data_IF_405735960190
#
_entry.id   IF_405735960190
#
_cell.length_a   1.000
_cell.length_b   1.000
_cell.length_c   1.000
_cell.angle_alpha   90.00
_cell.angle_beta   90.00
_cell.angle_gamma   90.00
#
_symmetry.space_group_name_H-M   'P 1'
#
loop_
_entity.id
_entity.type
_entity.pdbx_description
1 polymer ?
#
# COMPACT_ATOMS: atom_id res chain seq x y z
N UNK A 1 0.22 -11.81 -10.90
CA UNK A 1 -1.53 -11.41 -10.44
C UNK A 1 -0.87 -9.53 -9.27
N UNK A 2 -1.60 -8.79 -9.25
CA UNK A 2 -1.26 -7.60 -8.58
C UNK A 2 -2.65 -7.78 -7.46
N UNK A 3 -1.44 -7.60 -6.09
CA UNK A 3 -2.27 -7.98 -4.77
C UNK A 3 -3.30 -6.57 -4.58
N UNK A 4 -4.31 -7.26 -3.56
CA UNK A 4 -5.13 -6.33 -3.48
C UNK A 4 -5.22 -5.72 -1.64
N UNK A 5 -3.46 -5.59 -1.58
CA UNK A 5 -3.16 -5.32 0.17
C UNK A 5 -3.13 -3.74 -0.31
N UNK A 6 -3.32 -2.97 -0.93
CA UNK A 6 -2.69 -1.47 -1.24
C UNK A 6 -4.24 -1.50 -0.54
N UNK A 7 -5.39 -1.77 -1.85
CA UNK A 7 -6.67 -1.12 -1.60
C UNK A 7 -7.29 -1.58 -0.12
N UNK A 8 -6.92 -2.76 0.53
CA UNK A 8 -7.69 -3.17 1.55
C UNK A 8 -7.09 -1.80 2.84
N UNK A 9 -5.54 -1.99 2.49
CA UNK A 9 -4.92 -1.08 3.57
C UNK A 9 -5.73 0.63 3.15
N UNK A 10 -5.70 0.75 2.46
CA UNK A 10 -6.08 2.63 2.03
C UNK A 10 -7.88 2.18 2.64
N UNK A 11 -8.53 1.28 2.82
CA UNK A 11 -9.33 0.90 3.22
C UNK A 11 -9.61 1.11 4.79
N UNK A 12 -8.52 0.22 5.73
CA UNK A 12 -8.40 0.34 6.73
C UNK A 12 -8.25 1.75 7.11
N UNK A 13 -7.48 2.26 6.98
CA UNK A 13 -6.69 4.03 6.83
C UNK A 13 -8.28 5.00 6.96
N UNK A 14 -9.09 4.26 6.02
CA UNK A 14 -10.29 5.39 5.54
C UNK A 14 -11.26 5.23 7.14
N UNK A 15 -11.46 4.40 7.80
CA UNK A 15 -12.18 3.75 8.32
C UNK A 15 -11.80 4.42 10.04
N UNK A 16 -10.10 4.33 10.13
CA UNK A 16 -9.71 4.87 10.98
C UNK A 16 -9.82 6.35 11.10
N UNK A 17 -9.50 7.18 9.95
CA UNK A 17 -9.64 8.32 9.95
C UNK A 17 -10.85 9.08 10.30
N UNK A 18 -11.44 8.19 9.53
CA UNK A 18 -13.13 8.68 9.90
C UNK A 18 -13.95 8.34 11.34
N UNK A 19 -13.22 7.92 12.19
CA UNK A 19 -13.36 7.54 13.03
C UNK A 19 -12.58 7.79 14.50
N UNK A 20 -11.50 8.91 14.46
CA UNK A 20 -10.82 9.06 14.95
C UNK A 20 -10.63 9.66 16.21
N UNK A 21 -11.96 10.05 17.21
CA UNK A 21 -11.96 10.13 18.52
C UNK A 21 -12.55 8.87 19.04
N UNK A 22 -12.94 7.41 18.56
CA UNK A 22 -13.12 6.58 18.78
C UNK A 22 -12.35 5.42 18.35
N UNK A 23 -11.77 4.20 19.90
CA UNK A 23 -11.05 3.26 19.21
C UNK A 23 -12.11 2.01 18.48
N UNK A 24 -10.91 1.69 17.36
CA UNK A 24 -11.46 0.87 16.53
C UNK A 24 -11.07 -0.25 16.49
N UNK A 25 -11.49 -1.68 16.69
CA UNK A 25 -11.41 -2.65 16.58
C UNK A 25 -11.03 -3.45 15.19
N UNK A 26 -10.13 -4.31 14.98
CA UNK A 26 -9.74 -5.21 13.92
C UNK A 26 -11.05 -6.15 13.43
N UNK A 27 -11.80 -6.53 14.02
CA UNK A 27 -12.94 -6.88 13.62
C UNK A 27 -13.82 -5.89 13.13
N UNK A 28 -14.33 -4.68 13.70
CA UNK A 28 -14.87 -3.63 13.31
C UNK A 28 -14.20 -3.55 11.68
N UNK A 29 -13.56 -3.18 11.86
CA UNK A 29 -12.64 -3.16 10.24
C UNK A 29 -12.56 -4.03 9.29
N UNK A 30 -12.57 -5.52 10.06
CA UNK A 30 -12.58 -6.10 8.50
C UNK A 30 -14.05 -6.75 8.31
N UNK A 31 -15.38 -6.16 9.16
CA UNK A 31 -16.80 -6.21 8.84
C UNK A 31 -16.90 -5.35 7.65
N UNK A 32 -15.88 -4.05 7.99
CA UNK A 32 -16.14 -3.09 6.73
C UNK A 32 -15.70 -3.21 5.48
N UNK A 33 -14.56 -4.09 5.84
CA UNK A 33 -13.89 -4.43 4.47
C UNK A 33 -14.92 -5.60 4.25
N UNK A 34 -15.36 -6.14 4.75
CA UNK A 34 -15.91 -7.68 4.44
C UNK A 34 -14.63 -8.43 3.96
N UNK A 35 -13.92 -8.68 5.27
CA UNK A 35 -12.81 -9.76 4.88
C UNK A 35 -12.24 -10.02 5.97
N UNK A 36 -11.41 -10.81 6.22
CA UNK A 36 -10.88 -11.81 7.18
C UNK A 36 -10.22 -10.97 8.43
N UNK A 37 -10.29 -11.20 10.01
CA UNK A 37 -9.72 -10.13 10.55
C UNK A 37 -8.28 -10.32 11.08
N UNK A 38 -7.33 -11.67 10.75
CA UNK A 38 -6.49 -11.91 10.30
C UNK A 38 -5.38 -11.14 9.81
N UNK A 39 -6.01 -11.31 7.97
CA UNK A 39 -5.63 -10.15 7.46
C UNK A 39 -5.43 -8.98 7.28
N UNK A 40 -6.58 -8.44 8.06
CA UNK A 40 -6.70 -7.06 8.82
C UNK A 40 -5.66 -6.59 9.84
N UNK A 41 -5.30 -7.65 10.45
CA UNK A 41 -4.50 -7.56 11.90
C UNK A 41 -3.05 -8.13 11.50
N UNK A 42 -2.29 -8.55 10.16
CA UNK A 42 -1.22 -8.34 9.69
C UNK A 42 -1.04 -6.89 9.03
N UNK A 43 -1.96 -6.32 7.86
CA UNK A 43 -1.98 -5.33 7.59
C UNK A 43 -1.76 -4.28 8.25
N UNK A 44 -2.53 -3.74 9.63
CA UNK A 44 -2.24 -3.07 10.66
C UNK A 44 -1.10 -2.87 11.08
N UNK A 45 -0.66 -4.14 11.42
CA UNK A 45 1.15 -4.44 12.24
C UNK A 45 1.95 -3.24 11.24
N UNK A 46 1.73 -3.90 9.79
CA UNK A 46 2.83 -2.74 9.15
C UNK A 46 2.55 -1.87 8.57
N UNK A 47 1.37 -1.19 8.79
CA UNK A 47 1.03 0.25 9.29
C UNK A 47 1.50 0.79 10.33
N UNK A 48 1.87 -0.13 11.18
CA UNK A 48 1.90 0.87 12.28
C UNK A 48 3.50 1.33 12.25
N UNK A 49 4.16 -0.12 11.77
CA UNK A 49 5.66 -0.37 11.87
C UNK A 49 6.04 0.78 10.93
N UNK A 50 5.57 1.03 9.63
CA UNK A 50 5.75 2.43 9.43
C UNK A 50 5.03 3.92 9.60
N UNK A 51 4.91 3.69 10.71
CA UNK A 51 4.26 5.09 11.60
C UNK A 51 3.30 5.46 11.16
N UNK A 52 2.26 5.12 10.81
CA UNK A 52 0.73 5.61 9.81
C UNK A 52 -0.37 5.68 10.85
N UNK A 53 -0.20 4.62 11.80
CA UNK A 53 -1.32 4.27 12.59
C UNK A 53 -0.50 4.27 14.10
N UNK A 54 -1.66 5.00 15.14
CA UNK A 54 -1.29 4.49 16.60
C UNK A 54 -1.76 3.68 17.12
N UNK A 55 -1.45 2.53 18.13
CA UNK A 55 -2.04 2.05 18.43
C UNK A 55 -2.23 1.67 19.92
N UNK A 56 -2.80 1.07 20.56
CA UNK A 56 -3.05 0.55 22.37
C UNK A 56 -2.83 -0.90 21.91
N UNK A 57 -2.07 -1.35 23.04
CA UNK A 57 -2.14 -2.89 23.73
C UNK A 57 -3.71 -3.36 24.23
N UNK A 58 -4.00 -2.25 24.68
CA UNK A 58 -5.43 -2.47 25.55
C UNK A 58 -6.74 -1.91 24.25
N UNK A 59 -6.67 -1.44 24.16
CA UNK A 59 -7.82 -0.81 23.30
C UNK A 59 -7.75 -0.74 21.47
N UNK A 60 -7.04 -1.31 21.17
CA UNK A 60 -6.87 -1.23 19.10
C UNK A 60 -6.63 0.25 18.91
N UNK A 61 -6.42 0.29 17.76
CA UNK A 61 -6.43 1.06 16.70
C UNK A 61 -6.93 2.85 17.50
N UNK A 62 -6.16 3.81 18.08
CA UNK A 62 -6.32 4.46 18.45
C UNK A 62 -6.31 6.03 17.30
N UNK A 63 -5.74 6.19 16.36
CA UNK A 63 -6.01 6.67 15.50
C UNK A 63 -4.68 6.75 14.23
N UNK A 64 -4.66 7.63 13.39
CA UNK A 64 -3.74 8.14 12.76
C UNK A 64 -2.58 8.29 13.14
N UNK A 65 -1.21 8.23 12.95
CA UNK A 65 0.04 8.87 13.44
C UNK A 65 0.50 9.86 12.76
N UNK A 66 -0.33 10.19 11.47
CA UNK A 66 -0.05 11.58 10.49
C UNK A 66 -1.48 12.23 10.33
N UNK A 67 -0.63 13.21 9.85
CA UNK A 67 -2.78 13.76 9.06
C UNK A 67 -2.65 13.24 8.08
N UNK A 68 -4.39 12.82 7.82
CA UNK A 68 -4.19 12.09 6.53
C UNK A 68 -3.71 12.90 5.57
N UNK A 69 -4.00 14.29 4.91
CA UNK A 69 -3.34 15.04 4.05
C UNK A 69 -1.82 14.94 4.14
N UNK A 70 -1.16 14.19 4.95
CA UNK A 70 0.30 13.92 5.13
C UNK A 70 0.81 12.34 4.87
N UNK A 71 -0.66 11.58 4.63
CA UNK A 71 -0.09 10.27 3.91
C UNK A 71 -0.48 10.16 2.89
N UNK A 72 0.50 9.57 1.74
CA UNK A 72 0.31 9.50 0.47
C UNK A 72 0.14 8.02 -0.27
N UNK A 73 -0.43 7.65 -0.82
CA UNK A 73 -0.72 6.69 -0.86
C UNK A 73 0.70 5.52 -1.45
N UNK A 74 2.12 6.06 -1.90
CA UNK A 74 3.05 5.87 -2.01
C UNK A 74 3.48 5.13 -0.91
N UNK A 75 3.09 5.97 0.43
CA UNK A 75 3.82 5.65 2.04
C UNK A 75 2.91 4.45 2.28
N UNK A 76 1.62 4.02 1.64
CA UNK A 76 0.84 2.92 2.11
C UNK A 76 1.41 1.53 1.41
N UNK A 77 1.82 1.85 0.39
CA UNK A 77 2.22 1.28 -0.73
C UNK A 77 3.22 0.88 -0.05
N UNK A 78 4.85 1.48 0.23
CA UNK A 78 5.87 0.82 0.29
C UNK A 78 5.50 0.38 2.06
N UNK A 79 4.19 0.31 2.82
CA UNK A 79 3.96 -0.36 3.84
C UNK A 79 3.48 -1.21 4.23
N UNK A 80 3.14 -1.65 2.89
CA UNK A 80 1.96 -3.26 2.62
C UNK A 80 2.60 -4.07 1.48
N UNK A 81 3.67 -3.75 0.71
CA UNK A 81 3.35 -4.43 -0.56
C UNK A 81 4.85 -5.09 0.11
N UNK A 82 5.08 -6.29 -0.89
CA UNK A 82 6.21 -6.87 -0.39
C UNK A 82 7.01 -6.97 -1.84
N UNK A 83 7.15 -6.56 -2.98
CA UNK A 83 7.40 -6.35 -3.65
C UNK A 83 7.54 -5.20 -4.15
N UNK A 84 7.89 -3.98 -4.86
CA UNK A 84 8.03 -2.87 -5.36
C UNK A 84 7.78 -2.79 -7.10
N UNK A 85 8.32 -4.18 -7.75
CA UNK A 85 8.19 -4.43 -8.74
C UNK A 85 6.75 -4.44 -9.20
N UNK A 86 6.52 -3.41 -10.70
CA UNK A 86 5.21 -4.11 -10.96
C UNK A 86 5.30 -4.97 -11.82
N UNK A 87 6.56 -4.91 -12.56
CA UNK A 87 6.50 -6.10 -13.69
C UNK A 87 7.50 -6.90 -13.21
N UNK A 88 7.26 -8.27 -13.51
CA UNK A 88 8.90 -9.06 -13.44
C UNK A 88 9.29 -9.24 -15.00
N UNK A 89 10.92 -9.53 -15.14
CA UNK A 89 11.67 -9.45 -16.54
C UNK A 89 11.79 -10.70 -16.34
N UNK A 90 11.65 -11.43 -17.82
CA UNK A 90 12.37 -13.00 -18.08
C UNK A 90 13.52 -13.11 -18.35
N UNK A 91 14.19 -13.97 -17.48
CA UNK A 91 15.66 -13.82 -17.18
C UNK A 91 16.16 -14.91 -18.13
N UNK A 92 17.36 -14.99 -18.10
CA UNK A 92 18.17 -16.57 -18.85
C UNK A 92 17.67 -16.48 -20.53
N UNK A 93 18.26 -15.52 -21.21
CA UNK A 93 17.71 -15.44 -23.09
C UNK A 93 18.55 -15.89 -23.39
N UNK A 94 18.52 -16.27 -24.40
CA UNK A 94 19.24 -16.59 -25.65
C UNK A 94 20.38 -15.83 -25.95
N UNK A 95 21.65 -15.78 -25.42
CA UNK A 95 22.61 -14.39 -25.77
C UNK A 95 23.19 -14.46 -26.80
N UNK A 96 23.10 -16.05 -27.48
CA UNK A 96 23.55 -15.56 -29.23
C UNK A 96 22.57 -14.85 -30.07
N UNK A 97 21.60 -14.95 -29.51
CA UNK A 97 20.42 -14.27 -30.77
C UNK A 97 20.52 -12.40 -29.96
N UNK A 98 20.87 -11.48 -31.32
CA UNK A 98 20.88 -9.87 -31.25
C UNK A 98 19.89 -9.77 -30.31
N UNK A 99 18.58 -9.80 -30.37
CA UNK A 99 17.55 -9.21 -29.51
C UNK A 99 17.82 -10.29 -28.25
N UNK A 100 17.93 -11.37 -27.75
CA UNK A 100 18.00 -12.20 -26.33
C UNK A 100 19.29 -11.88 -25.66
N UNK A 101 20.18 -11.44 -26.33
CA UNK A 101 21.55 -10.85 -25.86
C UNK A 101 20.94 -9.28 -24.84
N UNK A 102 20.14 -8.41 -25.64
CA UNK A 102 19.95 -6.63 -25.14
C UNK A 102 18.56 -7.09 -24.28
N UNK A 103 17.80 -7.89 -24.47
CA UNK A 103 16.16 -7.48 -24.25
C UNK A 103 16.06 -7.52 -22.94
N UNK A 104 16.43 -7.85 -22.04
CA UNK A 104 16.59 -7.90 -20.66
C UNK A 104 17.06 -6.28 -20.45
N UNK A 105 18.02 -6.28 -20.62
CA UNK A 105 18.62 -4.21 -20.34
C UNK A 105 17.39 -3.31 -20.52
N UNK A 106 17.10 -4.01 -21.83
CA UNK A 106 16.07 -2.58 -22.25
C UNK A 106 15.01 -2.78 -21.42
N UNK A 107 14.44 -3.86 -21.66
CA UNK A 107 12.98 -3.99 -20.61
C UNK A 107 13.13 -3.28 -19.31
N UNK A 108 14.64 -3.65 -18.63
CA UNK A 108 14.48 -3.32 -17.05
C UNK A 108 14.45 -1.93 -17.15
N UNK A 109 15.12 -0.88 -18.24
CA UNK A 109 15.52 0.21 -18.14
C UNK A 109 13.71 0.88 -18.56
N UNK A 110 13.10 0.40 -19.03
CA UNK A 110 11.55 0.71 -19.32
C UNK A 110 10.89 0.35 -18.06
N UNK A 111 10.81 -0.57 -17.54
CA UNK A 111 10.28 -0.81 -16.41
C UNK A 111 10.55 -0.24 -15.15
N UNK A 112 12.39 0.30 -15.19
CA UNK A 112 11.99 1.32 -14.24
C UNK A 112 11.81 3.02 -14.33
N UNK A 113 11.46 3.18 -15.43
CA UNK A 113 11.03 4.38 -16.01
C UNK A 113 9.27 4.47 -15.28
N UNK A 114 8.45 3.27 -16.05
CA UNK A 114 7.31 3.08 -15.60
C UNK A 114 7.12 2.71 -14.32
N UNK A 115 7.79 2.63 -13.54
CA UNK A 115 8.06 2.31 -11.90
C UNK A 115 7.54 3.81 -11.34
N UNK A 116 8.99 4.57 -11.79
CA UNK A 116 9.17 5.84 -11.42
C UNK A 116 8.21 6.51 -11.69
N UNK A 117 7.45 6.71 -12.61
CA UNK A 117 6.38 6.81 -12.94
C UNK A 117 4.98 6.90 -11.92
N UNK A 118 4.85 5.86 -11.92
CA UNK A 118 4.12 4.83 -11.13
C UNK A 118 4.14 5.58 -9.66
N UNK A 119 5.14 5.60 -9.30
CA UNK A 119 5.65 5.58 -7.37
C UNK A 119 5.48 7.49 -7.13
N UNK A 120 5.76 8.29 -8.48
CA UNK A 120 5.45 9.63 -8.60
C UNK A 120 3.88 9.85 -8.45
N UNK A 121 3.36 8.77 -9.42
CA UNK A 121 1.91 9.38 -9.14
C UNK A 121 1.34 9.23 -8.01
N UNK A 122 1.49 7.77 -7.02
CA UNK A 122 1.26 7.59 -5.88
C UNK A 122 1.15 8.46 -5.00
N UNK A 123 2.82 9.24 -4.86
CA UNK A 123 3.19 10.32 -4.01
C UNK A 123 2.34 11.07 -3.86
N UNK A 124 1.76 11.69 -5.26
CA UNK A 124 0.73 12.80 -5.54
C UNK A 124 -0.80 12.69 -4.69
N UNK A 125 -1.19 11.75 -4.15
CA UNK A 125 -2.43 11.54 -4.03
C UNK A 125 -2.27 10.85 -2.31
N UNK A 126 -3.00 11.62 -1.61
CA UNK A 126 -2.97 11.45 -0.15
C UNK A 126 -4.47 10.89 0.36
N UNK A 127 -4.20 10.38 1.54
CA UNK A 127 -5.60 9.45 1.83
C UNK A 127 -6.49 10.57 2.15
N UNK A 128 -6.33 11.98 2.57
CA UNK A 128 -7.02 12.76 2.36
C UNK A 128 -8.26 13.25 1.47
N UNK A 129 -7.13 13.10 -0.11
CA UNK A 129 -8.03 12.92 -1.35
C UNK A 129 -9.07 11.97 -1.22
N UNK A 130 -8.54 10.71 -0.58
CA UNK A 130 -9.54 9.72 -0.61
C UNK A 130 -10.94 9.98 0.17
N UNK A 131 -10.70 10.23 1.46
CA UNK A 131 -11.36 10.29 2.94
C UNK A 131 -12.63 11.66 2.64
N UNK A 132 -12.24 12.27 1.69
CA UNK A 132 -13.18 13.61 1.23
C UNK A 132 -14.30 12.74 0.78
N UNK A 133 -14.49 11.51 0.26
CA UNK A 133 -16.02 11.20 -0.58
C UNK A 133 -16.61 10.26 -0.15
N UNK A 134 -15.91 10.19 1.51
CA UNK A 134 -17.23 9.86 2.39
C UNK A 134 -17.58 10.30 3.30
N UNK A 135 -17.49 12.13 2.82
CA UNK A 135 -18.01 12.78 4.27
C UNK A 135 -18.52 13.98 3.58
#
# INVERSE_FOLDING_TARGET
MYSSKLSVSIHILSVIALTEQQTVTSEYIASSINTNPVLVRRLMSRLKKAKLIQTSTKLGVTGLARKAEDISLLDVFLAVEDHRDLFAIHSDTNLECPVGAKIEGTLKHLYNNIQTATEDKLSSITLADITKDFI
#
